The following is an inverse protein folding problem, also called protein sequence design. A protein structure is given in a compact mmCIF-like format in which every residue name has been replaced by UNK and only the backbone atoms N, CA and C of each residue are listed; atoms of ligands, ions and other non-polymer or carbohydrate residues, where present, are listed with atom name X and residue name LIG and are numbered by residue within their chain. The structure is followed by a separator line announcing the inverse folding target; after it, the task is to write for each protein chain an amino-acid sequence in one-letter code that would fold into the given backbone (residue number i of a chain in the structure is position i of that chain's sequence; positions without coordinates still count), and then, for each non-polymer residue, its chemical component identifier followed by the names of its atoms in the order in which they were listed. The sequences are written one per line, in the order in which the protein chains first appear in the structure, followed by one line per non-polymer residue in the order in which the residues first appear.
data_IF_405296717898
#
_entry.id   IF_405296717898
#
_cell.length_a   1.000
_cell.length_b   1.000
_cell.length_c   1.000
_cell.angle_alpha   90.00
_cell.angle_beta   90.00
_cell.angle_gamma   90.00
#
_symmetry.space_group_name_H-M   'P 1'
#
loop_
_entity.id
_entity.type
_entity.pdbx_description
1 polymer ?
#
# COMPACT_ATOMS: atom_id res chain seq x y z
N UNK A 1 51.51 -33.74 -44.49
CA UNK A 1 51.40 -33.52 -46.04
C UNK A 1 50.86 -32.20 -46.47
N UNK A 2 51.17 -31.65 -47.32
CA UNK A 2 50.75 -30.01 -48.04
C UNK A 2 49.32 -29.46 -47.79
N UNK A 3 49.74 -28.45 -46.80
CA UNK A 3 49.99 -27.43 -48.06
C UNK A 3 49.64 -25.96 -47.27
N UNK A 4 50.70 -24.79 -47.41
CA UNK A 4 51.06 -23.94 -47.03
C UNK A 4 49.51 -22.17 -47.44
N UNK A 5 49.61 -21.56 -46.95
CA UNK A 5 49.46 -20.18 -47.31
C UNK A 5 48.85 -19.57 -46.37
N UNK A 6 48.88 -18.13 -46.07
CA UNK A 6 50.60 -17.23 -45.99
C UNK A 6 49.93 -15.79 -45.49
N UNK A 7 50.36 -15.41 -44.51
CA UNK A 7 50.20 -13.40 -43.56
C UNK A 7 50.76 -12.66 -45.05
N UNK A 8 49.86 -11.26 -44.81
CA UNK A 8 49.97 -9.78 -45.26
C UNK A 8 49.66 -9.36 -44.23
N UNK A 9 50.07 -8.64 -42.61
CA UNK A 9 51.44 -7.80 -42.14
C UNK A 9 51.95 -6.59 -42.81
N UNK A 10 51.30 -5.52 -41.99
CA UNK A 10 52.21 -4.42 -41.44
C UNK A 10 51.75 -3.61 -40.10
N UNK A 11 52.12 -4.04 -39.05
CA UNK A 11 53.30 -3.35 -38.57
C UNK A 11 52.50 -1.46 -38.12
N UNK A 12 52.54 -1.35 -37.28
CA UNK A 12 52.94 -1.06 -36.18
C UNK A 12 53.30 0.29 -35.26
N UNK A 13 53.78 0.23 -33.99
CA UNK A 13 54.73 0.97 -33.10
C UNK A 13 53.63 0.81 -31.79
N UNK A 14 54.37 -0.09 -30.60
CA UNK A 14 53.87 0.37 -29.46
C UNK A 14 54.49 2.04 -28.87
N UNK A 15 53.82 2.88 -28.64
CA UNK A 15 54.20 3.74 -27.26
C UNK A 15 53.87 3.59 -25.97
N UNK A 16 54.21 3.84 -25.42
CA UNK A 16 54.17 3.50 -24.15
C UNK A 16 53.35 5.27 -23.48
N UNK A 17 52.42 5.32 -23.04
CA UNK A 17 52.15 7.07 -22.87
C UNK A 17 51.05 6.43 -21.36
N UNK A 18 51.49 7.07 -20.16
CA UNK A 18 50.93 6.75 -19.02
C UNK A 18 49.65 8.28 -18.89
N UNK A 19 48.37 7.73 -19.52
CA UNK A 19 47.13 8.53 -19.58
C UNK A 19 46.51 8.23 -17.88
N UNK A 20 46.12 9.02 -17.18
CA UNK A 20 45.29 9.32 -15.78
C UNK A 20 43.95 8.82 -16.35
N UNK A 21 43.21 7.72 -16.03
CA UNK A 21 41.81 7.39 -15.95
C UNK A 21 41.17 8.23 -14.80
N UNK A 22 40.87 9.67 -15.39
CA UNK A 22 39.72 10.23 -15.24
C UNK A 22 38.88 9.73 -14.51
N UNK A 23 38.33 9.90 -13.59
CA UNK A 23 36.91 9.36 -13.27
C UNK A 23 35.91 10.40 -13.28
N UNK A 24 35.70 10.77 -14.88
CA UNK A 24 34.80 11.62 -15.11
C UNK A 24 32.68 10.89 -15.20
N UNK A 25 32.78 10.23 -14.50
CA UNK A 25 31.19 9.61 -14.17
C UNK A 25 30.77 11.39 -13.93
N UNK A 26 29.65 11.74 -15.48
CA UNK A 26 29.09 12.94 -14.97
C UNK A 26 28.09 12.51 -14.02
N UNK A 27 27.58 12.96 -12.81
CA UNK A 27 26.17 12.58 -11.64
C UNK A 27 25.25 12.44 -12.60
N UNK A 28 24.61 11.32 -13.18
CA UNK A 28 23.05 11.57 -13.56
C UNK A 28 22.20 12.09 -12.28
N UNK A 29 22.60 13.59 -12.47
CA UNK A 29 21.06 14.61 -11.86
C UNK A 29 20.32 13.51 -12.20
N UNK A 30 19.11 13.09 -11.23
CA UNK A 30 17.70 12.75 -11.19
C UNK A 30 17.41 14.45 -11.82
N UNK A 31 16.63 14.09 -12.90
CA UNK A 31 15.60 15.43 -13.19
C UNK A 31 14.70 15.39 -12.20
N UNK A 32 14.68 16.55 -11.11
CA UNK A 32 13.41 15.78 -10.59
C UNK A 32 11.97 16.03 -11.59
N UNK A 33 11.45 15.42 -11.29
CA UNK A 33 9.92 14.89 -12.09
C UNK A 33 9.01 16.74 -11.39
N UNK A 34 8.32 17.43 -11.95
CA UNK A 34 7.51 18.42 -11.67
C UNK A 34 6.76 17.77 -10.33
N UNK A 35 6.88 17.94 -9.08
CA UNK A 35 6.37 17.82 -7.72
C UNK A 35 4.51 17.81 -7.40
N UNK A 36 4.23 18.27 -8.47
CA UNK A 36 2.70 19.07 -8.72
C UNK A 36 2.07 17.84 -9.49
N UNK A 37 2.50 16.87 -10.45
CA UNK A 37 1.78 15.99 -11.21
C UNK A 37 0.93 14.82 -10.08
N UNK A 38 -0.14 15.14 -10.77
CA UNK A 38 -1.30 14.01 -10.10
C UNK A 38 -0.36 12.86 -10.40
N UNK A 39 -0.71 11.74 -9.73
CA UNK A 39 -0.24 10.54 -9.47
C UNK A 39 -1.43 9.69 -8.62
N UNK A 40 -1.88 8.45 -8.89
CA UNK A 40 -2.36 7.59 -8.15
C UNK A 40 -2.36 6.14 -8.71
N UNK A 41 -2.13 5.50 -7.63
CA UNK A 41 -2.34 3.50 -8.14
C UNK A 41 -3.68 3.24 -8.66
N UNK A 42 -3.46 2.55 -9.33
CA UNK A 42 -4.57 1.81 -10.10
C UNK A 42 -4.21 0.40 -9.99
N UNK A 43 -4.66 -0.65 -9.24
CA UNK A 43 -4.72 -2.27 -9.02
C UNK A 43 -4.91 -2.82 -10.74
N UNK A 44 -5.74 -2.30 -11.36
CA UNK A 44 -5.67 -3.17 -12.62
C UNK A 44 -4.64 -3.18 -13.91
N UNK A 45 -4.13 -1.91 -13.98
CA UNK A 45 -2.63 -1.78 -14.76
C UNK A 45 -1.44 -1.33 -14.08
N UNK A 46 -1.67 -0.87 -12.71
CA UNK A 46 -0.45 -1.42 -11.94
C UNK A 46 0.54 -2.49 -12.29
N UNK A 47 2.07 -2.54 -12.49
CA UNK A 47 2.54 -3.77 -12.32
C UNK A 47 3.40 -4.08 -11.17
N UNK A 48 2.54 -3.66 -9.96
CA UNK A 48 2.92 -3.39 -8.48
C UNK A 48 1.98 -4.08 -8.03
N UNK A 49 0.60 -4.40 -7.89
CA UNK A 49 0.01 -5.98 -7.65
C UNK A 49 1.22 -7.18 -8.52
N UNK A 50 2.56 -7.66 -7.89
CA UNK A 50 3.31 -8.25 -8.50
C UNK A 50 2.87 -9.36 -9.59
N UNK A 51 1.50 -9.64 -9.19
CA UNK A 51 0.59 -10.24 -10.08
C UNK A 51 0.44 -9.85 -10.99
N UNK A 52 0.47 -10.65 -12.19
CA UNK A 52 -0.28 -9.77 -13.96
C UNK A 52 -1.34 -10.10 -13.66
N UNK A 53 -2.46 -9.61 -14.21
CA UNK A 53 -4.19 -10.09 -13.97
C UNK A 53 -4.74 -11.23 -14.78
N UNK A 54 -3.42 -11.86 -15.45
CA UNK A 54 -4.16 -13.19 -16.09
C UNK A 54 -2.44 -14.09 -15.92
N UNK A 55 -2.06 -14.55 -15.01
CA UNK A 55 -0.47 -15.22 -15.55
C UNK A 55 -0.42 -16.39 -15.61
N UNK A 56 -1.53 -16.98 -16.40
CA UNK A 56 -1.62 -18.36 -17.27
C UNK A 56 -1.39 -17.64 -18.58
N UNK A 57 -1.93 -16.47 -19.06
CA UNK A 57 -1.62 -16.06 -20.12
C UNK A 57 -0.31 -15.52 -20.97
N UNK A 58 0.61 -14.98 -19.64
CA UNK A 58 1.79 -14.81 -19.37
C UNK A 58 2.91 -15.76 -19.50
N UNK A 59 2.37 -16.74 -18.17
CA UNK A 59 3.86 -17.85 -18.20
C UNK A 59 2.98 -19.53 -17.98
N UNK A 60 2.03 -19.55 -18.40
CA UNK A 60 1.41 -20.54 -18.74
C UNK A 60 0.50 -21.03 -17.36
N UNK A 61 -0.30 -22.09 -17.38
CA UNK A 61 -1.64 -22.41 -16.31
C UNK A 61 -0.78 -23.90 -15.84
N UNK A 62 0.45 -23.85 -15.76
CA UNK A 62 1.04 -24.87 -14.96
C UNK A 62 2.53 -24.03 -14.39
N UNK A 63 2.14 -22.80 -14.18
CA UNK A 63 3.12 -21.37 -13.43
C UNK A 63 1.84 -21.06 -12.80
N UNK A 64 2.71 -21.28 -11.26
CA UNK A 64 2.37 -19.77 -10.30
C UNK A 64 3.07 -18.95 -10.24
N UNK A 65 2.55 -17.86 -10.30
CA UNK A 65 3.68 -16.24 -10.51
C UNK A 65 2.21 -15.29 -9.56
N UNK A 66 2.51 -15.33 -8.59
CA UNK A 66 2.00 -13.76 -8.23
C UNK A 66 3.10 -14.23 -6.61
N UNK A 67 2.18 -12.97 -5.82
CA UNK A 67 2.32 -12.91 -4.61
C UNK A 67 1.34 -13.54 -3.71
N UNK A 68 1.87 -13.97 -2.43
CA UNK A 68 0.33 -14.07 -1.34
C UNK A 68 0.55 -13.39 0.05
N UNK A 69 -0.69 -13.63 0.78
CA UNK A 69 -0.66 -12.52 1.78
C UNK A 69 -1.41 -13.44 2.89
N UNK A 70 -0.68 -14.60 3.67
CA UNK A 70 -0.70 -15.07 4.86
C UNK A 70 -1.82 -14.18 5.65
N UNK A 71 -2.40 -14.25 6.76
CA UNK A 71 -3.00 -13.39 7.21
C UNK A 71 -3.86 -13.71 8.57
N UNK A 72 -3.22 -13.57 9.77
CA UNK A 72 -3.77 -13.83 11.19
C UNK A 72 -4.83 -13.33 11.51
N UNK A 73 -6.42 -13.92 11.68
CA UNK A 73 -7.21 -12.71 11.98
C UNK A 73 -7.95 -12.86 13.42
N UNK A 74 -8.21 -11.94 13.99
CA UNK A 74 -8.44 -11.72 15.14
C UNK A 74 -10.02 -11.11 15.58
N UNK A 75 -10.81 -12.70 16.38
CA UNK A 75 -12.20 -12.50 16.43
C UNK A 75 -12.30 -12.41 18.24
N UNK A 76 -13.11 -11.44 18.54
CA UNK A 76 -13.41 -10.99 19.74
C UNK A 76 -15.33 -10.66 19.95
N UNK A 77 -16.17 -11.13 20.75
CA UNK A 77 -17.05 -10.80 20.61
C UNK A 77 -17.47 -9.74 21.90
N UNK A 78 -15.95 -8.68 22.46
CA UNK A 78 -16.41 -7.62 22.99
C UNK A 78 -16.54 -6.63 22.58
N UNK A 79 -16.83 -5.61 22.81
CA UNK A 79 -17.45 -4.56 22.14
C UNK A 79 -15.90 -3.59 22.55
N UNK A 80 -15.54 -2.76 21.27
CA UNK A 80 -14.12 -2.26 20.93
C UNK A 80 -13.18 -3.21 20.02
N UNK A 81 -13.22 -4.43 20.36
CA UNK A 81 -12.52 -5.42 19.58
C UNK A 81 -12.82 -5.31 17.90
N UNK A 82 -13.71 -4.68 17.45
CA UNK A 82 -14.22 -4.66 16.07
C UNK A 82 -12.76 -2.82 15.82
N UNK A 83 -12.73 -2.33 16.74
CA UNK A 83 -12.32 -0.62 15.84
C UNK A 83 -11.43 -0.21 17.01
N UNK A 84 -10.41 -0.83 17.83
CA UNK A 84 -9.84 -0.38 19.04
C UNK A 84 -8.60 -1.68 19.36
N UNK A 85 -7.37 -1.13 18.91
CA UNK A 85 -6.72 -2.47 19.12
C UNK A 85 -4.94 -2.44 19.05
N UNK A 86 -3.91 -3.09 19.99
CA UNK A 86 -2.85 -2.76 20.19
C UNK A 86 -1.83 -3.73 19.84
N UNK A 87 -0.91 -4.00 19.18
CA UNK A 87 0.28 -4.80 19.19
C UNK A 87 1.23 -4.44 19.65
N UNK A 88 2.23 -5.58 20.26
CA UNK A 88 3.81 -5.18 20.48
C UNK A 88 4.24 -6.26 19.56
N UNK A 89 5.19 -5.14 18.61
CA UNK A 89 5.70 -5.76 17.44
C UNK A 89 7.50 -5.94 17.79
N UNK A 90 8.02 -6.60 16.66
CA UNK A 90 9.18 -6.42 16.78
C UNK A 90 9.56 -6.43 15.10
N UNK A 91 10.74 -5.39 14.77
CA UNK A 91 10.36 -5.45 13.54
C UNK A 91 11.63 -5.82 12.69
N UNK A 92 11.26 -6.97 11.75
CA UNK A 92 12.36 -8.01 11.24
C UNK A 92 13.57 -7.48 10.94
N UNK A 93 14.12 -8.21 11.26
CA UNK A 93 15.62 -8.04 11.01
C UNK A 93 16.25 -8.09 9.46
N UNK A 94 17.42 -7.64 9.26
CA UNK A 94 18.14 -7.50 7.96
C UNK A 94 19.53 -8.19 8.62
N UNK A 95 20.30 -9.18 7.27
CA UNK A 95 21.48 -9.96 8.10
C UNK A 95 22.20 -8.89 7.68
N UNK A 96 24.10 -8.55 7.86
CA UNK A 96 24.48 -7.90 7.80
C UNK A 96 24.98 -7.54 6.21
N UNK A 97 24.93 -6.49 5.60
CA UNK A 97 25.29 -5.51 4.37
C UNK A 97 26.79 -6.01 3.97
N UNK A 98 27.84 -6.64 4.83
CA UNK A 98 28.85 -7.40 4.19
C UNK A 98 29.27 -8.56 3.67
N UNK A 99 28.97 -8.37 2.21
CA UNK A 99 28.69 -9.74 1.28
C UNK A 99 27.31 -10.19 0.99
N UNK A 100 26.56 -9.33 0.48
CA UNK A 100 25.27 -9.38 0.47
C UNK A 100 24.67 -10.62 -0.68
N UNK A 101 24.98 -11.28 -1.20
CA UNK A 101 24.72 -12.28 -1.79
C UNK A 101 25.32 -13.53 -1.38
N UNK A 102 26.20 -13.56 -0.18
CA UNK A 102 26.56 -14.91 0.38
C UNK A 102 25.13 -15.71 0.66
N UNK A 103 25.30 -17.09 0.05
CA UNK A 103 24.61 -18.48 1.02
C UNK A 103 23.58 -18.18 1.76
N UNK A 104 22.34 -18.39 2.40
CA UNK A 104 21.79 -17.67 2.92
C UNK A 104 21.58 -16.79 3.93
N UNK A 105 21.61 -15.54 2.65
CA UNK A 105 21.13 -14.05 3.22
C UNK A 105 20.11 -14.01 2.58
N UNK A 106 19.00 -13.75 2.60
CA UNK A 106 18.04 -12.61 2.06
C UNK A 106 17.39 -11.75 3.41
N UNK A 107 17.41 -10.36 2.34
CA UNK A 107 17.05 -8.96 3.06
C UNK A 107 15.16 -8.78 2.97
N UNK A 108 14.98 -8.50 3.58
CA UNK A 108 13.46 -7.69 3.81
C UNK A 108 12.56 -7.32 2.74
N UNK A 109 13.50 -6.84 2.16
CA UNK A 109 13.21 -6.04 0.98
C UNK A 109 12.72 -7.53 -0.52
N UNK A 110 13.29 -8.39 0.04
CA UNK A 110 13.43 -9.70 -0.90
C UNK A 110 12.21 -10.74 -0.37
N UNK A 111 11.86 -11.00 0.53
CA UNK A 111 11.05 -11.56 1.76
C UNK A 111 9.50 -11.41 1.87
N UNK A 112 9.27 -9.80 1.38
CA UNK A 112 8.30 -8.92 2.09
C UNK A 112 8.24 -7.92 1.61
N UNK A 113 7.13 -7.14 1.00
CA UNK A 113 6.69 -6.13 0.27
C UNK A 113 5.97 -5.30 1.36
N UNK A 114 5.20 -5.59 2.15
CA UNK A 114 5.14 -5.09 3.33
C UNK A 114 4.87 -5.66 3.77
N UNK A 115 4.66 -5.55 5.52
CA UNK A 115 3.64 -6.25 6.60
C UNK A 115 2.65 -5.57 7.32
N UNK A 116 1.12 -5.58 7.60
CA UNK A 116 0.24 -4.61 7.83
C UNK A 116 -0.60 -5.01 9.02
N UNK A 117 -1.28 -4.32 9.43
CA UNK A 117 -2.16 -4.41 10.47
C UNK A 117 -3.78 -3.69 9.90
N UNK A 118 -4.75 -4.23 9.20
CA UNK A 118 -6.09 -4.38 8.92
C UNK A 118 -7.37 -4.07 9.92
N UNK A 119 -7.95 -3.27 9.36
CA UNK A 119 -9.33 -2.71 9.90
C UNK A 119 -10.35 -2.19 9.02
N UNK A 120 -11.76 -3.00 8.97
CA UNK A 120 -12.49 -2.63 7.88
C UNK A 120 -13.33 -0.76 8.39
N UNK A 121 -13.56 -0.48 7.85
CA UNK A 121 -13.71 1.47 7.87
C UNK A 121 -15.24 1.41 7.15
N UNK A 122 -16.44 2.17 7.45
CA UNK A 122 -17.04 2.91 6.94
C UNK A 122 -16.74 3.60 5.60
N UNK A 123 -17.32 3.17 4.19
CA UNK A 123 -16.99 4.22 3.25
C UNK A 123 -18.55 3.98 2.76
N UNK A 124 -19.30 5.29 2.17
CA UNK A 124 -20.50 5.51 1.63
C UNK A 124 -20.66 5.39 0.66
N UNK A 125 -19.12 5.46 -0.13
CA UNK A 125 -18.92 5.44 -1.75
C UNK A 125 -18.25 4.28 -1.83
N UNK A 126 -18.48 3.60 -1.26
CA UNK A 126 -17.79 1.90 -1.75
C UNK A 126 -18.47 0.77 -1.97
N UNK A 127 -17.93 -0.19 -2.34
CA UNK A 127 -18.69 -1.10 -2.85
C UNK A 127 -19.73 -1.61 -1.56
N UNK A 128 -20.81 -1.81 -1.63
CA UNK A 128 -21.72 -2.71 -3.00
C UNK A 128 -23.15 -0.93 -3.24
N UNK A 129 -22.68 0.02 -3.01
CA UNK A 129 -23.38 1.41 -3.21
C UNK A 129 -24.53 1.46 -3.09
N UNK A 130 -25.21 0.37 -2.25
CA UNK A 130 -26.66 -0.03 -1.85
C UNK A 130 -27.48 0.97 -0.98
N UNK A 131 -26.79 1.80 0.05
CA UNK A 131 -26.59 2.75 1.01
C UNK A 131 -26.08 3.43 1.37
N UNK A 132 -26.49 4.76 1.61
CA UNK A 132 -25.87 5.91 2.24
C UNK A 132 -25.58 6.69 3.48
N UNK A 133 -25.27 5.28 4.20
CA UNK A 133 -25.31 5.34 5.79
C UNK A 133 -24.93 3.85 6.44
N UNK A 134 -23.43 4.76 7.25
CA UNK A 134 -22.86 3.49 8.08
C UNK A 134 -22.45 4.02 9.57
N UNK A 135 -23.59 3.40 10.17
CA UNK A 135 -23.01 3.67 11.89
C UNK A 135 -21.81 3.21 12.26
N UNK A 136 -20.46 4.33 12.14
CA UNK A 136 -19.29 3.45 13.09
C UNK A 136 -19.53 2.89 14.30
N UNK A 137 -18.49 1.86 14.62
CA UNK A 137 -18.27 1.00 15.89
C UNK A 137 -19.36 0.44 15.87
N UNK A 138 -20.59 -0.28 14.99
CA UNK A 138 -21.42 -0.54 14.86
C UNK A 138 -21.70 -2.23 14.12
N UNK A 139 -21.63 -3.04 15.37
CA UNK A 139 -21.94 -4.38 14.33
C UNK A 139 -23.77 -4.26 13.60
N UNK A 140 -24.26 -3.62 13.78
CA UNK A 140 -26.05 -2.58 12.82
C UNK A 140 -25.32 -3.28 11.25
N UNK A 141 -24.01 -3.06 11.00
CA UNK A 141 -23.73 -2.92 9.90
C UNK A 141 -23.45 -4.33 8.95
N UNK A 142 -23.65 -5.43 9.68
CA UNK A 142 -23.08 -6.88 9.56
C UNK A 142 -24.15 -7.06 8.93
N UNK A 143 -24.39 -7.28 7.00
CA UNK A 143 -25.45 -7.86 6.42
C UNK A 143 -24.76 -9.15 5.46
N UNK A 144 -26.01 -10.46 5.89
CA UNK A 144 -24.59 -11.20 5.66
C UNK A 144 -25.74 -12.34 4.73
N UNK A 145 -26.45 -12.22 4.78
CA UNK A 145 -28.05 -13.48 4.67
C UNK A 145 -27.91 -13.06 2.87
N UNK A 146 -28.20 -14.71 2.12
CA UNK A 146 -28.27 -14.55 0.80
C UNK A 146 -29.77 -14.24 0.20
N UNK A 147 -30.90 -13.94 1.28
CA UNK A 147 -32.22 -14.04 0.88
C UNK A 147 -32.69 -12.45 0.99
N UNK A 148 -32.66 -11.76 -0.02
CA UNK A 148 -32.95 -10.80 -0.44
C UNK A 148 -34.18 -10.03 0.31
N UNK A 149 -34.88 -10.97 1.13
CA UNK A 149 -36.52 -10.19 2.12
C UNK A 149 -35.95 -9.85 2.83
N UNK A 150 -34.59 -10.40 3.86
CA UNK A 150 -34.44 -10.50 5.03
C UNK A 150 -33.90 -9.09 5.72
N UNK A 151 -34.17 -8.78 6.84
CA UNK A 151 -33.32 -7.13 6.93
C UNK A 151 -32.02 -6.81 7.04
N UNK A 152 -31.54 -8.46 7.04
CA UNK A 152 -29.63 -8.29 6.53
C UNK A 152 -29.54 -8.73 5.44
N UNK A 153 -30.27 -8.76 4.52
CA UNK A 153 -29.27 -9.07 3.13
C UNK A 153 -28.36 -8.09 2.87
N UNK A 154 -27.26 -9.37 2.01
CA UNK A 154 -25.92 -8.78 1.81
C UNK A 154 -25.73 -7.47 0.38
N UNK A 155 -27.08 -7.62 0.18
CA UNK A 155 -27.14 -6.54 -0.74
C UNK A 155 -27.77 -5.22 -0.49
N UNK A 156 -27.69 -5.07 0.91
CA UNK A 156 -27.79 -3.80 1.74
C UNK A 156 -26.87 -3.60 2.76
N UNK A 157 -25.64 -4.58 2.71
CA UNK A 157 -24.41 -3.61 3.26
C UNK A 157 -23.61 -2.47 3.51
N UNK A 158 -23.19 -1.83 4.49
CA UNK A 158 -22.99 -1.18 4.13
C UNK A 158 -21.65 -0.66 3.73
N UNK A 159 -21.20 0.23 2.22
CA UNK A 159 -20.05 0.53 1.63
C UNK A 159 -18.88 0.65 2.36
N UNK A 160 -18.29 -0.19 2.03
CA UNK A 160 -16.90 -0.41 2.99
C UNK A 160 -15.92 -0.30 2.91
N UNK A 161 -14.56 0.48 3.37
CA UNK A 161 -12.88 0.47 2.61
C UNK A 161 -12.11 -0.51 3.73
N UNK A 162 -11.13 -0.24 3.88
CA UNK A 162 -10.61 -1.63 4.57
C UNK A 162 -9.30 -0.36 4.51
N UNK A 163 -8.59 -0.44 5.85
CA UNK A 163 -7.61 -0.12 6.09
C UNK A 163 -6.27 -0.76 6.38
N UNK A 164 -4.88 -0.53 5.65
CA UNK A 164 -3.65 -1.06 5.59
C UNK A 164 -2.42 -0.21 6.95
N UNK A 165 -2.79 -0.31 7.96
CA UNK A 165 -0.95 0.12 8.50
C UNK A 165 0.12 -0.84 7.78
N UNK A 166 0.38 -0.37 7.03
CA UNK A 166 1.38 -0.89 6.21
C UNK A 166 3.29 -0.58 6.57
N UNK A 167 3.80 -1.31 6.94
CA UNK A 167 5.11 -0.84 7.31
C UNK A 167 5.81 -1.55 5.71
N UNK A 168 6.91 -0.69 5.51
CA UNK A 168 8.15 -1.06 4.63
C UNK A 168 9.12 -1.43 4.88
N UNK A 169 9.82 -2.58 4.56
CA UNK A 169 11.22 -2.91 5.07
C UNK A 169 12.08 -1.75 4.18
N UNK A 170 13.72 -1.88 4.82
CA UNK A 170 14.73 -1.31 4.14
C UNK A 170 15.05 -2.35 2.92
N UNK A 171 15.61 -1.08 2.07
CA UNK A 171 16.03 -1.67 0.71
C UNK A 171 16.78 -0.63 -0.50
N UNK A 172 17.10 -1.26 -0.96
CA UNK A 172 18.02 -0.31 -2.00
C UNK A 172 17.56 0.14 -3.30
N UNK A 173 16.23 0.58 -3.50
CA UNK A 173 15.67 0.83 -4.38
C UNK A 173 14.76 2.11 -3.89
N UNK A 174 15.41 2.68 -3.81
CA UNK A 174 14.83 4.37 -2.88
C UNK A 174 13.87 4.80 -3.52
N UNK A 175 12.53 5.33 -2.52
CA UNK A 175 11.21 5.47 -3.44
C UNK A 175 11.60 6.82 -3.63
N UNK A 176 10.32 6.97 -4.86
CA UNK A 176 9.73 6.65 -5.83
C UNK A 176 10.93 6.11 -7.06
N UNK A 177 11.57 5.23 -6.77
CA UNK A 177 12.38 4.39 -7.79
C UNK A 177 11.63 3.84 -9.02
N UNK A 178 10.39 3.95 -8.99
CA UNK A 178 8.79 4.00 -10.00
C UNK A 178 7.57 4.66 -9.55
N UNK A 179 6.77 5.81 -10.40
CA UNK A 179 6.25 6.57 -9.66
C UNK A 179 4.51 5.54 -9.46
N UNK A 180 4.60 4.62 -9.34
CA UNK A 180 3.20 4.11 -9.09
C UNK A 180 3.40 2.86 -7.73
N UNK A 181 4.09 2.28 -7.63
CA UNK A 181 5.28 2.28 -5.64
C UNK A 181 4.37 1.10 -4.85
N UNK A 182 2.99 1.22 -4.40
CA UNK A 182 2.82 0.57 -3.50
C UNK A 182 3.28 -1.06 -3.60
N UNK A 183 3.23 -1.33 -1.89
CA UNK A 183 4.01 -2.82 -2.26
C UNK A 183 5.18 -3.30 -2.42
N UNK A 184 5.97 -2.90 -3.11
CA UNK A 184 7.29 -2.95 -3.78
C UNK A 184 8.67 -2.64 -3.52
N UNK A 185 8.75 -1.41 -2.60
CA UNK A 185 9.32 -0.40 -2.46
C UNK A 185 9.80 0.06 -1.21
N UNK A 186 11.13 0.28 -0.85
CA UNK A 186 11.64 0.47 0.39
C UNK A 186 11.43 2.35 0.43
N UNK A 187 11.63 2.78 1.65
CA UNK A 187 11.33 4.06 2.20
C UNK A 187 13.18 4.94 2.46
N UNK A 188 13.64 3.67 2.62
CA UNK A 188 15.22 4.27 2.97
C UNK A 188 16.07 2.96 2.71
N UNK A 189 17.25 3.16 2.36
CA UNK A 189 18.45 1.90 2.34
C UNK A 189 18.51 1.24 3.38
N UNK A 190 18.20 1.57 4.70
CA UNK A 190 18.80 0.93 5.81
C UNK A 190 17.30 1.77 7.05
N UNK A 191 16.38 1.77 7.25
CA UNK A 191 15.10 2.24 7.94
C UNK A 191 13.45 1.52 7.18
N UNK A 192 13.13 1.48 7.97
CA UNK A 192 11.45 0.89 8.31
C UNK A 192 11.22 2.73 7.79
N UNK A 193 9.63 2.65 7.42
CA UNK A 193 8.73 3.27 7.36
C UNK A 193 7.22 2.62 7.82
N UNK A 194 6.13 3.91 8.19
CA UNK A 194 5.18 3.02 8.01
C UNK A 194 4.42 4.00 7.06
N UNK A 195 2.95 3.82 6.43
CA UNK A 195 1.93 4.58 5.92
C UNK A 195 0.39 3.81 6.07
N UNK A 196 -0.49 4.78 6.06
CA UNK A 196 -1.86 4.27 6.36
C UNK A 196 -2.25 4.30 4.37
N UNK A 197 -2.45 3.34 4.76
CA UNK A 197 -3.71 2.79 3.07
C UNK A 197 -4.80 2.59 3.67
N UNK A 198 -5.84 3.46 2.89
CA UNK A 198 -7.22 3.01 2.64
C UNK A 198 -7.95 2.81 1.10
N UNK A 199 -8.40 1.95 0.81
CA UNK A 199 -8.99 1.13 -0.30
C UNK A 199 -10.27 1.01 -0.30
N UNK A 200 -10.79 1.30 -1.25
CA UNK A 200 -12.50 0.95 -1.55
C UNK A 200 -12.38 0.86 -3.34
N UNK A 201 -13.88 0.30 -3.45
CA UNK A 201 -13.95 -0.33 -4.68
C UNK A 201 -15.21 0.35 -5.26
N UNK A 202 -15.09 1.41 -6.49
CA UNK A 202 -15.93 1.67 -6.93
C UNK A 202 -17.03 1.43 -7.68
N UNK A 203 -17.77 0.00 -7.40
CA UNK A 203 -18.92 -0.84 -8.39
C UNK A 203 -19.77 -0.90 -7.38
N UNK A 204 -20.82 -1.13 -7.78
CA UNK A 204 -22.31 -1.48 -7.62
C UNK A 204 -22.49 -2.62 -8.58
N UNK A 205 -22.02 -4.15 -7.56
CA UNK A 205 -22.07 -5.34 -8.51
C UNK A 205 -24.13 -5.83 -8.17
N UNK A 206 -25.21 -4.74 -7.64
CA UNK A 206 -26.71 -5.18 -8.04
C UNK A 206 -27.00 -5.02 -8.98
N UNK A 207 -27.12 -3.61 -9.14
CA UNK A 207 -27.33 -2.75 -10.50
C UNK A 207 -26.03 -3.28 -11.87
N UNK A 208 -25.49 -3.66 -11.37
CA UNK A 208 -23.79 -4.13 -12.71
C UNK A 208 -23.31 -2.67 -13.25
N UNK A 209 -23.29 -1.92 -12.44
CA UNK A 209 -22.36 -0.60 -12.93
C UNK A 209 -20.93 -0.32 -12.27
N UNK A 210 -20.07 0.70 -12.83
CA UNK A 210 -18.76 0.56 -12.10
C UNK A 210 -18.60 1.94 -12.61
N UNK A 211 -18.02 2.85 -11.87
CA UNK A 211 -17.94 4.44 -11.64
C UNK A 211 -17.39 4.79 -12.57
N UNK A 212 -17.81 6.09 -13.81
CA UNK A 212 -17.63 6.60 -14.66
C UNK A 212 -15.92 6.76 -15.34
N UNK A 213 -16.06 6.29 -16.62
CA UNK A 213 -14.65 6.42 -17.13
C UNK A 213 -13.72 7.70 -17.32
N UNK A 214 -14.19 8.52 -17.01
CA UNK A 214 -13.46 9.66 -16.58
C UNK A 214 -12.59 9.30 -15.46
N UNK A 215 -13.61 9.12 -14.47
CA UNK A 215 -12.28 8.85 -12.99
C UNK A 215 -11.92 8.27 -12.97
N UNK A 216 -12.71 6.15 -13.35
CA UNK A 216 -11.44 5.23 -13.46
C UNK A 216 -10.49 5.32 -13.99
N UNK A 217 -10.46 6.28 -15.56
CA UNK A 217 -8.84 6.64 -16.28
C UNK A 217 -8.10 7.37 -15.69
N UNK A 218 -8.31 8.18 -14.58
CA UNK A 218 -7.95 8.64 -13.46
C UNK A 218 -7.62 8.35 -12.18
N UNK A 219 -7.75 7.07 -11.73
CA UNK A 219 -7.38 6.79 -10.36
C UNK A 219 -7.61 5.19 -10.08
N UNK A 220 -8.70 4.55 -11.03
CA UNK A 220 -8.72 3.08 -11.30
C UNK A 220 -10.37 3.00 -10.59
N UNK A 221 -10.24 2.00 -10.20
CA UNK A 221 -11.67 1.11 -9.42
C UNK A 221 -11.34 1.31 -8.42
N UNK A 222 -10.96 0.33 -8.28
CA UNK A 222 -9.88 0.07 -6.66
C UNK A 222 -9.06 1.48 -6.67
N UNK A 223 -9.71 1.93 -5.55
CA UNK A 223 -8.71 3.41 -5.40
C UNK A 223 -8.17 3.45 -4.05
N UNK A 224 -7.21 4.29 -3.95
CA UNK A 224 -5.92 4.49 -2.30
C UNK A 224 -6.31 5.99 -1.91
N UNK A 225 -6.39 5.99 -0.80
CA UNK A 225 -5.89 7.07 0.63
C UNK A 225 -4.62 7.00 0.77
N UNK A 226 -3.46 7.59 0.35
CA UNK A 226 -2.57 6.72 1.00
C UNK A 226 -1.69 8.15 2.20
N UNK A 227 -1.08 7.50 3.22
CA UNK A 227 -0.15 8.86 4.12
C UNK A 227 0.58 8.10 4.69
N UNK A 228 2.06 8.29 4.45
CA UNK A 228 2.65 8.49 5.59
C UNK A 228 3.09 8.50 7.03
N UNK A 229 3.10 7.51 8.40
CA UNK A 229 3.26 7.97 9.41
C UNK A 229 3.86 9.19 10.24
N UNK A 230 3.59 10.31 10.15
CA UNK A 230 4.66 11.52 10.51
C UNK A 230 4.25 11.51 12.04
N UNK A 231 5.58 11.79 12.05
CA UNK A 231 6.28 12.25 13.94
C UNK A 231 5.10 13.73 14.32
N UNK A 232 4.04 13.77 13.72
CA UNK A 232 2.98 15.02 14.30
C UNK A 232 1.82 14.73 13.71
N UNK A 233 1.36 13.89 13.44
CA UNK A 233 -0.18 13.56 12.80
C UNK A 233 -0.55 13.97 11.52
N UNK A 234 0.36 14.84 10.91
CA UNK A 234 -0.15 15.60 9.69
C UNK A 234 0.26 15.30 7.98
N UNK A 235 -0.62 15.42 6.99
CA UNK A 235 -0.13 14.47 5.89
C UNK A 235 0.87 15.60 5.74
N UNK A 236 1.54 14.89 4.71
CA UNK A 236 2.83 16.10 4.09
C UNK A 236 2.30 16.37 2.80
N UNK A 237 1.59 15.98 1.91
CA UNK A 237 1.00 15.82 1.04
C UNK A 237 -0.90 14.99 0.68
N UNK A 238 -1.42 15.89 -0.03
CA UNK A 238 -2.72 15.45 -0.17
C UNK A 238 -2.78 13.75 -0.53
N UNK A 239 -3.96 12.83 0.82
CA UNK A 239 -3.50 11.65 0.64
C UNK A 239 -4.94 11.10 -0.20
N UNK A 240 -5.90 11.46 -0.54
CA UNK A 240 -6.64 10.93 -1.52
C UNK A 240 -6.30 10.93 -2.85
N UNK A 241 -6.79 9.81 -3.47
CA UNK A 241 -6.32 9.71 -5.22
C UNK A 241 -6.74 10.28 -6.22
N UNK A 242 -7.75 11.64 -5.82
CA UNK A 242 -7.76 12.46 -7.14
C UNK A 242 -6.44 13.31 -6.77
N UNK A 243 -6.82 14.17 -6.17
CA UNK A 243 -4.95 15.12 -5.29
C UNK A 243 -3.97 14.32 -5.16
N UNK A 244 -3.67 13.67 -5.32
CA UNK A 244 -2.69 12.74 -4.84
C UNK A 244 -1.13 12.59 -6.08
N UNK A 245 -0.29 13.10 -5.70
CA UNK A 245 1.18 13.47 -6.60
C UNK A 245 2.26 12.32 -5.60
N UNK A 246 3.12 12.93 -6.61
CA UNK A 246 4.59 12.77 -6.46
C UNK A 246 4.85 12.46 -5.18
N UNK A 247 4.82 13.73 -4.21
CA UNK A 247 5.07 14.00 -2.95
C UNK A 247 3.89 13.56 -2.17
N UNK A 248 2.84 12.67 -1.70
CA UNK A 248 2.07 11.99 -1.34
C UNK A 248 2.99 10.64 -0.89
N UNK A 249 3.33 10.09 -2.20
CA UNK A 249 4.20 8.94 -2.30
C UNK A 249 5.68 9.15 -1.61
N UNK A 250 6.04 10.47 -1.92
CA UNK A 250 7.76 10.21 -1.38
C UNK A 250 8.20 10.39 -0.62
N UNK A 251 8.67 9.54 0.64
CA UNK A 251 9.00 10.02 2.29
C UNK A 251 10.08 11.33 2.19
N UNK A 252 9.58 11.83 3.47
CA UNK A 252 10.43 13.02 3.84
C UNK A 252 10.80 13.15 5.22
N UNK A 253 12.64 12.13 5.24
CA UNK A 253 13.15 12.39 6.59
C UNK A 253 12.63 13.05 8.05
N UNK A 254 12.13 14.40 7.80
CA UNK A 254 12.44 15.43 8.88
C UNK A 254 10.56 15.60 8.86
N UNK A 255 9.81 14.14 8.39
CA UNK A 255 7.99 14.59 8.73
C UNK A 255 7.84 13.40 9.27
N UNK A 256 8.75 12.00 8.47
CA UNK A 256 8.20 10.73 8.41
C UNK A 256 8.45 9.94 10.07
N UNK A 257 8.13 8.87 10.13
CA UNK A 257 8.80 8.13 11.20
C UNK A 257 9.30 7.07 10.90
N UNK A 258 10.80 7.12 11.20
CA UNK A 258 11.87 5.95 10.37
C UNK A 258 12.28 5.11 11.33
N UNK A 259 12.01 3.89 11.10
CA UNK A 259 12.26 3.10 12.46
C UNK A 259 13.48 2.28 12.03
N UNK A 260 14.42 1.29 12.55
CA UNK A 260 15.32 0.58 12.98
C UNK A 260 14.65 -1.13 12.68
N UNK A 261 15.40 -1.85 11.89
CA UNK A 261 15.28 -3.27 11.62
C UNK A 261 15.80 -4.15 13.04
N UNK A 262 14.65 -4.31 13.90
CA UNK A 262 14.70 -4.89 15.38
C UNK A 262 14.36 -3.72 16.29
N UNK A 263 13.51 -2.90 16.28
CA UNK A 263 13.31 -2.14 17.20
C UNK A 263 11.83 -2.87 17.28
N UNK A 264 11.26 -2.39 19.09
CA UNK A 264 10.28 -3.21 19.57
C UNK A 264 9.56 -1.83 19.42
N UNK A 265 8.50 -1.81 18.58
CA UNK A 265 7.23 -1.30 18.47
C UNK A 265 5.62 -1.45 19.09
N UNK A 266 5.53 -0.37 20.24
CA UNK A 266 3.71 -0.72 20.23
C UNK A 266 3.08 -0.05 19.39
N UNK A 267 2.18 -0.69 18.21
CA UNK A 267 1.26 -0.05 17.25
C UNK A 267 -0.27 -0.47 17.92
N UNK A 268 -1.13 0.86 17.22
CA UNK A 268 -2.51 1.31 17.89
C UNK A 268 -3.13 1.49 16.95
N UNK A 269 -4.23 1.34 16.55
CA UNK A 269 -5.31 1.15 15.60
C UNK A 269 -6.89 1.91 16.36
N UNK A 270 -6.78 3.03 16.85
CA UNK A 270 -7.85 3.47 17.35
C UNK A 270 -9.34 4.24 16.69
N UNK A 271 -10.33 4.16 17.01
CA UNK A 271 -11.65 5.49 16.68
C UNK A 271 -11.30 6.68 17.41
N UNK A 272 -11.71 7.56 16.52
CA UNK A 272 -11.71 8.92 17.51
C UNK A 272 -12.70 9.80 17.16
N UNK A 273 -13.28 10.72 17.73
CA UNK A 273 -14.32 12.33 16.93
C UNK A 273 -13.72 12.42 15.28
N UNK A 274 -12.90 12.25 15.32
CA UNK A 274 -12.06 12.61 13.61
C UNK A 274 -12.06 12.00 12.85
N UNK A 275 -12.27 10.46 12.78
CA UNK A 275 -11.95 9.24 12.56
C UNK A 275 -11.15 7.86 13.26
N UNK A 276 -10.53 6.99 12.34
CA UNK A 276 -9.64 6.39 12.96
C UNK A 276 -8.42 7.22 12.89
N UNK A 277 -7.59 6.80 14.18
CA UNK A 277 -5.85 6.94 14.50
C UNK A 277 -4.87 6.12 14.21
N UNK A 278 -4.07 5.99 13.76
CA UNK A 278 -2.73 5.10 14.10
C UNK A 278 -2.08 5.61 14.62
N UNK A 279 -1.58 5.01 15.59
CA UNK A 279 0.02 5.44 16.27
C UNK A 279 1.06 4.47 16.33
N UNK A 280 2.37 4.74 15.75
CA UNK A 280 3.38 4.02 16.17
C UNK A 280 4.06 4.57 17.41
N UNK A 281 4.45 4.50 18.21
CA UNK A 281 5.52 3.87 19.43
C UNK A 281 6.82 3.18 19.58
N UNK A 282 7.95 3.77 18.62
CA UNK A 282 9.00 3.25 18.90
C UNK A 282 9.83 3.13 20.37
N UNK A 283 9.75 2.09 21.15
CA UNK A 283 9.91 1.31 22.63
C UNK A 283 11.75 1.59 22.36
N UNK A 284 12.18 0.93 21.49
CA UNK A 284 13.85 0.91 21.24
C UNK A 284 14.32 2.34 21.13
N UNK A 285 14.22 3.32 20.23
CA UNK A 285 14.52 4.89 20.51
C UNK A 285 13.71 5.95 20.91
N UNK A 286 12.36 5.76 21.51
CA UNK A 286 11.76 6.53 22.24
C UNK A 286 10.79 7.59 21.05
N UNK A 287 10.87 7.15 20.04
CA UNK A 287 10.40 8.38 18.46
C UNK A 287 8.73 7.30 18.73
N UNK A 288 8.07 8.65 18.16
CA UNK A 288 6.71 7.85 18.01
C UNK A 288 6.29 9.08 16.46
N UNK A 289 5.26 8.27 15.97
CA UNK A 289 4.58 9.05 14.72
C UNK A 289 2.93 8.67 14.48
N UNK A 290 2.00 9.04 14.05
CA UNK A 290 0.64 9.27 14.04
C UNK A 290 -0.12 9.32 12.29
N UNK A 291 -1.02 8.89 12.30
CA UNK A 291 -1.94 9.40 11.32
C UNK A 291 -2.99 9.10 12.02
N UNK A 292 -4.45 10.39 11.41
CA UNK A 292 -5.42 10.22 11.48
C UNK A 292 -6.62 10.49 10.22
N UNK A 293 -7.17 9.53 10.01
CA UNK A 293 -7.79 9.06 8.41
C UNK A 293 -9.44 10.20 8.48
N UNK A 294 -8.92 11.27 8.89
CA UNK A 294 -9.61 12.57 8.71
C UNK A 294 -9.71 13.51 7.77
N UNK A 295 -10.99 14.19 7.59
CA UNK A 295 -11.05 15.17 6.05
C UNK A 295 -9.72 16.68 6.28
N UNK A 296 -9.48 16.78 7.75
CA UNK A 296 -8.85 17.87 8.10
C UNK A 296 -7.15 17.37 7.58
N UNK A 297 -7.17 16.18 7.76
CA UNK A 297 -5.90 15.59 6.74
C UNK A 297 -5.62 15.58 5.60
N UNK A 298 -6.79 15.71 4.64
CA UNK A 298 -7.55 15.74 3.31
C UNK A 298 -7.31 14.49 3.01
N UNK A 299 -7.94 13.38 4.39
CA UNK A 299 -8.55 11.84 3.19
C UNK A 299 -9.85 12.07 2.83
N UNK A 300 -10.42 11.19 2.10
CA UNK A 300 -11.46 11.38 0.92
C UNK A 300 -12.26 10.41 0.49
N UNK A 301 -13.41 9.84 0.49
CA UNK A 301 -14.41 9.47 -0.11
C UNK A 301 -14.61 9.71 -1.54
N UNK A 302 -14.35 9.10 -2.58
CA UNK A 302 -14.52 9.14 -4.30
C UNK A 302 -16.34 9.04 -4.38
N UNK A 303 -16.13 10.35 -4.96
CA UNK A 303 -17.59 10.05 -5.35
C UNK A 303 -17.86 9.18 -6.05
N UNK A 304 -19.21 8.29 -5.82
CA UNK A 304 -19.64 7.02 -6.88
C UNK A 304 -20.80 7.72 -7.71
N UNK A 305 -20.50 7.86 -9.00
CA UNK A 305 -21.04 8.12 -10.37
C UNK A 305 -21.19 7.62 -11.54
N UNK A 306 -21.98 6.75 -11.81
CA UNK A 306 -21.50 5.90 -12.87
C UNK A 306 -21.93 6.46 -14.25
N UNK A 307 -22.64 7.42 -14.28
CA UNK A 307 -23.63 7.81 -14.81
C UNK A 307 -22.49 9.63 -15.35
N UNK A 308 -21.73 9.87 -14.42
CA UNK A 308 -20.93 11.19 -14.32
C UNK A 308 -19.95 11.30 -15.23
N UNK A 309 -19.22 12.64 -15.32
CA UNK A 309 -18.56 12.92 -16.24
C UNK A 309 -17.05 13.82 -15.14
N UNK A 310 -17.21 13.54 -13.88
CA UNK A 310 -16.47 14.20 -13.37
C UNK A 310 -15.67 13.11 -12.08
N UNK A 311 -14.99 13.68 -10.97
CA UNK A 311 -13.92 12.92 -10.50
C UNK A 311 -13.98 13.64 -9.45
N UNK A 312 -14.52 13.40 -7.96
CA UNK A 312 -14.71 14.44 -6.92
C UNK A 312 -14.53 13.53 -5.85
N UNK A 313 -13.44 13.93 -5.04
CA UNK A 313 -13.01 13.83 -3.68
C UNK A 313 -13.77 14.32 -2.84
N UNK A 314 -14.69 13.55 -1.87
CA UNK A 314 -15.77 14.36 -0.96
C UNK A 314 -14.87 14.30 0.57
N UNK A 315 -14.22 15.33 1.30
CA UNK A 315 -13.69 15.50 2.30
C UNK A 315 -14.29 14.38 4.00
N UNK A 316 -14.16 13.45 3.84
CA UNK A 316 -14.24 12.67 4.83
C UNK A 316 -13.44 11.84 6.35
N UNK A 317 -14.27 11.56 6.94
CA UNK A 317 -13.74 11.01 8.10
C UNK A 317 -13.85 9.73 8.50
N UNK A 318 -12.50 8.82 8.20
CA UNK A 318 -13.22 6.98 8.07
C UNK A 318 -13.17 6.70 9.54
N UNK A 319 -14.04 5.93 9.79
CA UNK A 319 -14.34 5.27 11.26
C UNK A 319 -14.26 3.88 10.97
N UNK A 320 -13.90 2.82 11.93
CA UNK A 320 -14.27 1.47 11.87
C UNK A 320 -16.05 1.39 11.57
N UNK A 321 -15.98 0.25 11.48
CA UNK A 321 -17.24 -0.08 10.64
C UNK A 321 -17.76 -1.29 11.96
N UNK A 322 -17.18 -1.79 12.52
CA UNK A 322 -18.01 -3.02 13.31
C UNK A 322 -17.55 -2.25 14.86
N UNK A 323 -17.96 -2.86 15.67
CA UNK A 323 -18.07 -3.09 17.65
C UNK A 323 -17.21 -3.89 18.10
N UNK A 324 -17.67 -5.38 17.13
CA UNK A 324 -16.91 -6.18 17.50
C UNK A 324 -15.89 -7.19 16.30
N UNK A 325 -15.25 -8.03 16.41
CA UNK A 325 -14.76 -8.86 15.03
C UNK A 325 -15.20 -10.69 14.99
N UNK A 326 -15.83 -11.12 14.26
CA UNK A 326 -16.02 -11.95 13.70
C UNK A 326 -15.61 -12.48 12.51
N UNK A 327 -15.96 -13.84 12.02
CA UNK A 327 -16.53 -14.02 10.65
C UNK A 327 -17.72 -13.29 10.17
N UNK A 328 -18.69 -12.53 10.79
CA UNK A 328 -19.15 -12.16 10.29
C UNK A 328 -19.43 -10.25 9.90
N UNK A 329 -17.59 -9.98 10.62
CA UNK A 329 -17.49 -8.68 10.05
C UNK A 329 -16.43 -8.25 9.25
N UNK A 330 -16.66 -7.96 7.78
CA UNK A 330 -15.97 -7.90 6.66
C UNK A 330 -15.87 -7.48 5.46
N UNK A 331 -14.54 -6.91 5.16
CA UNK A 331 -15.06 -6.10 3.40
C UNK A 331 -15.30 -7.31 3.05
N UNK A 332 -16.65 -6.96 1.94
CA UNK A 332 -17.16 -7.69 0.87
C UNK A 332 -16.73 -8.13 -0.39
N UNK A 333 -15.83 -7.01 -1.04
CA UNK A 333 -15.45 -6.85 -1.83
C UNK A 333 -13.71 -6.95 -2.34
N UNK A 334 -12.84 -7.16 -1.01
CA UNK A 334 -11.58 -7.08 -1.29
C UNK A 334 -11.32 -9.07 -1.36
N UNK A 335 -10.48 -9.02 -1.80
CA UNK A 335 -9.57 -10.80 -2.05
C UNK A 335 -9.89 -10.89 -0.72
N UNK A 336 -9.32 -10.43 0.30
CA UNK A 336 -9.31 -10.60 1.55
C UNK A 336 -10.48 -10.58 2.76
N UNK A 337 -11.31 -11.30 2.81
CA UNK A 337 -12.79 -10.95 3.51
C UNK A 337 -12.91 -10.28 4.96
N UNK A 338 -11.99 -9.92 5.75
CA UNK A 338 -12.03 -9.68 7.58
C UNK A 338 -12.39 -8.52 7.59
N UNK A 339 -12.48 -8.10 9.29
CA UNK A 339 -11.96 -7.20 9.98
C UNK A 339 -10.74 -6.81 10.41
N UNK A 340 -10.36 -7.49 11.68
CA UNK A 340 -9.79 -7.09 12.32
C UNK A 340 -8.10 -8.22 11.67
N UNK A 341 -7.31 -8.19 11.16
CA UNK A 341 -5.76 -8.67 10.93
C UNK A 341 -4.72 -8.44 10.62
N UNK A 342 -3.92 -9.09 10.39
CA UNK A 342 -2.27 -8.88 10.51
C UNK A 342 -1.72 -9.76 9.23
N UNK A 343 -1.46 -9.24 8.29
CA UNK A 343 -1.13 -9.85 7.16
C UNK A 343 0.65 -9.35 6.50
N UNK A 344 1.06 -10.71 5.81
CA UNK A 344 2.41 -10.32 4.69
C UNK A 344 2.22 -10.57 3.45
N UNK A 345 2.90 -9.25 2.89
CA UNK A 345 3.01 -9.36 1.74
C UNK A 345 3.91 -10.07 1.11
N UNK A 346 4.03 -11.42 0.85
CA UNK A 346 5.02 -12.20 0.25
C UNK A 346 5.28 -12.80 -0.95
N UNK A 347 5.96 -12.56 -1.99
CA UNK A 347 6.67 -13.46 -3.04
C UNK A 347 7.89 -12.42 -3.59
#
# INVERSE_FOLDING_TARGET
MRRVRSMLAVVGLFAAGIAPLASGGTPLVARAAPSAQHLAINCEYSRICPDVANSADVFGTDKYVGHDEPSDLFYSSLPGSGNRLSYDVTLPTDPSATNPGAPGKSFQFQLNGALWFGMALCDTQSYPEQVSECPADSDSNIANNPDRNAPDFIGRHSGTAFVELQFYPPGWVPWPTWAVAVGASACDATKWCAAMNIFNLLEDPINGTTQNATCASRIGLETVNFAFVTKNGRTQAPPNPVDSTLATFTPDPQRDLFMNSGDHLNVSLRDTASGLRAVVNDLSTGQSGSMTASASNGFAQIQYDPTGTSCNAIPFNFHPMYSTSSEGTRVIWAAHTYNVAFSDEIG
#
